data_IF_523100673033
#
_entry.id   IF_523100673033
#
_cell.length_a   1.000
_cell.length_b   1.000
_cell.length_c   1.000
_cell.angle_alpha   90.00
_cell.angle_beta   90.00
_cell.angle_gamma   90.00
#
_symmetry.space_group_name_H-M   'P 1'
#
loop_
_entity.id
_entity.type
_entity.pdbx_description
1 polymer ?
#
# COMPACT_ATOMS: atom_id res chain seq x y z
N UNK A 1 -37.81 21.79 -1.60
CA UNK A 1 -37.23 21.55 -0.09
C UNK A 1 -36.23 20.09 -0.70
N UNK A 2 -35.11 20.55 -1.27
CA UNK A 2 -34.32 19.78 -1.95
C UNK A 2 -33.12 18.98 -0.94
N UNK A 3 -33.55 17.34 -0.88
CA UNK A 3 -32.39 16.55 -0.79
C UNK A 3 -31.16 16.36 -1.77
N UNK A 4 -29.85 16.87 -1.29
CA UNK A 4 -28.73 16.08 -2.29
C UNK A 4 -28.27 15.31 -1.99
N UNK A 5 -28.96 14.06 -3.14
CA UNK A 5 -27.71 12.67 -3.70
C UNK A 5 -26.57 12.90 -3.67
N UNK A 6 -25.36 13.23 -3.26
CA UNK A 6 -24.54 13.56 -3.52
C UNK A 6 -23.68 12.08 -3.80
N UNK A 7 -23.91 11.50 -4.87
CA UNK A 7 -23.32 10.07 -5.67
C UNK A 7 -21.56 10.53 -5.66
N UNK A 8 -20.87 9.36 -5.15
CA UNK A 8 -19.19 9.07 -4.48
C UNK A 8 -19.15 8.38 -5.89
N UNK A 9 -19.08 8.80 -7.29
CA UNK A 9 -18.00 8.01 -8.19
C UNK A 9 -16.73 8.98 -8.17
N UNK A 10 -16.32 7.07 -6.97
CA UNK A 10 -14.45 6.85 -6.66
C UNK A 10 -14.54 6.23 -8.13
N UNK A 11 -14.61 7.13 -9.63
CA UNK A 11 -13.39 6.04 -10.30
C UNK A 11 -12.10 6.29 -9.81
N UNK A 12 -11.62 5.03 -9.51
CA UNK A 12 -10.05 4.62 -9.59
C UNK A 12 -9.22 5.14 -10.64
N UNK A 13 -8.17 5.91 -10.81
CA UNK A 13 -7.26 6.23 -11.64
C UNK A 13 -6.69 5.33 -11.56
N UNK A 14 -6.39 4.24 -11.97
CA UNK A 14 -5.03 3.27 -12.05
C UNK A 14 -3.84 4.11 -11.85
N UNK A 15 -3.47 4.63 -11.17
CA UNK A 15 -2.27 5.10 -10.72
C UNK A 15 -1.70 4.13 -10.31
N UNK A 16 -0.61 3.21 -10.90
CA UNK A 16 0.11 2.03 -10.39
C UNK A 16 0.71 2.84 -8.33
N UNK A 17 -0.11 2.55 -7.58
CA UNK A 17 0.02 2.52 -6.64
C UNK A 17 0.06 1.23 -6.10
N UNK A 18 1.44 0.18 -5.65
CA UNK A 18 1.39 -0.68 -5.11
C UNK A 18 1.34 -0.27 -3.46
N UNK A 19 -0.30 -0.51 -3.26
CA UNK A 19 -0.70 -0.35 -2.21
C UNK A 19 -1.91 -0.83 -1.45
N UNK A 20 -2.43 -1.87 -0.40
CA UNK A 20 -2.80 -2.78 0.00
C UNK A 20 -4.16 -3.31 -0.89
N UNK A 21 -4.10 -4.10 -1.25
CA UNK A 21 -5.18 -5.16 -1.11
C UNK A 21 -5.13 -5.91 0.44
N UNK A 22 -7.03 -6.12 0.68
CA UNK A 22 -7.31 -6.16 1.88
C UNK A 22 -7.67 -7.77 1.10
N UNK A 23 -6.73 -8.50 2.13
CA UNK A 23 -6.97 -10.27 1.86
C UNK A 23 -8.35 -10.41 2.02
N UNK A 24 -9.53 -10.76 1.28
CA UNK A 24 -10.28 -11.92 1.73
C UNK A 24 -9.96 -13.34 1.23
N UNK A 25 -10.11 -14.28 2.43
CA UNK A 25 -9.45 -15.31 2.60
C UNK A 25 -9.71 -15.67 1.13
N UNK A 26 -8.91 -16.07 0.32
CA UNK A 26 -8.92 -16.75 -1.02
C UNK A 26 -8.82 -18.33 -0.42
N UNK A 27 -9.81 -19.22 -0.51
CA UNK A 27 -9.49 -20.74 -0.39
C UNK A 27 -8.51 -21.17 -1.54
N UNK A 28 -7.19 -21.85 -0.83
CA UNK A 28 -6.78 -22.69 -1.66
C UNK A 28 -7.24 -23.51 -2.44
N UNK A 29 -7.04 -23.14 -3.59
CA UNK A 29 -6.76 -24.31 -4.86
C UNK A 29 -5.60 -24.68 -5.55
N UNK A 30 -4.92 -25.97 -5.37
CA UNK A 30 -3.71 -25.90 -5.71
C UNK A 30 -3.17 -25.48 -7.18
N UNK A 31 -2.19 -24.79 -6.46
CA UNK A 31 -2.05 -23.69 -7.93
C UNK A 31 -0.86 -24.32 -8.71
N UNK A 32 -0.96 -24.93 -9.84
CA UNK A 32 -0.36 -25.48 -10.89
C UNK A 32 0.33 -23.69 -11.37
N UNK A 33 1.25 -23.50 -10.90
CA UNK A 33 2.27 -22.27 -11.20
C UNK A 33 1.52 -21.54 -12.26
N UNK A 34 1.36 -20.10 -11.41
CA UNK A 34 1.19 -19.05 -12.09
C UNK A 34 2.65 -18.57 -12.76
N UNK A 35 2.64 -18.73 -14.24
CA UNK A 35 4.41 -17.68 -14.60
C UNK A 35 4.02 -16.67 -14.54
N UNK A 36 4.74 -15.89 -14.22
CA UNK A 36 4.76 -14.33 -14.07
C UNK A 36 4.90 -13.85 -15.06
N UNK A 37 3.76 -12.75 -15.04
CA UNK A 37 2.95 -12.51 -16.32
C UNK A 37 4.62 -11.65 -17.21
N UNK A 38 5.18 -11.99 -17.02
CA UNK A 38 6.74 -11.68 -17.75
C UNK A 38 7.01 -12.83 -18.87
N UNK A 39 6.49 -14.08 -18.65
CA UNK A 39 6.96 -15.25 -19.32
C UNK A 39 6.07 -15.43 -20.32
N UNK A 40 5.27 -14.65 -20.76
CA UNK A 40 3.64 -14.98 -21.73
C UNK A 40 3.95 -14.21 -22.76
N UNK A 41 5.15 -13.16 -23.07
CA UNK A 41 5.50 -12.57 -23.50
C UNK A 41 6.18 -13.02 -24.32
N UNK A 42 6.81 -13.72 -25.61
CA UNK A 42 7.77 -14.24 -26.07
C UNK A 42 9.47 -13.21 -26.79
N UNK A 43 9.50 -12.21 -25.67
CA UNK A 43 10.17 -11.53 -25.91
C UNK A 43 11.67 -11.68 -25.99
N UNK A 44 12.32 -11.59 -27.13
CA UNK A 44 13.74 -12.36 -27.65
C UNK A 44 14.66 -11.64 -26.25
N UNK A 45 15.31 -12.24 -25.65
CA UNK A 45 16.42 -11.80 -24.41
C UNK A 45 17.76 -10.54 -25.19
N UNK A 46 17.54 -10.57 -26.40
CA UNK A 46 18.04 -9.30 -26.84
C UNK A 46 17.87 -8.21 -27.57
N UNK A 47 16.70 -7.65 -27.26
CA UNK A 47 16.38 -6.47 -27.55
C UNK A 47 16.76 -5.06 -27.23
N UNK A 48 17.24 -5.10 -27.90
CA UNK A 48 17.94 -3.65 -28.11
C UNK A 48 16.98 -2.61 -28.79
N UNK A 49 15.95 -2.42 -28.02
CA UNK A 49 14.87 -1.57 -28.51
C UNK A 49 15.30 0.19 -28.61
N UNK A 50 16.55 0.45 -27.92
CA UNK A 50 16.83 2.06 -27.81
C UNK A 50 18.43 2.12 -27.78
N UNK A 51 18.66 1.33 -28.95
CA UNK A 51 20.20 1.87 -29.73
C UNK A 51 20.45 3.50 -29.66
N UNK A 52 21.37 3.79 -29.96
CA UNK A 52 21.47 5.44 -30.17
C UNK A 52 20.39 5.84 -32.12
N UNK A 53 19.61 6.64 -31.33
CA UNK A 53 18.45 6.60 -32.50
C UNK A 53 18.71 7.64 -33.40
N UNK A 54 18.59 7.86 -34.48
CA UNK A 54 18.38 8.99 -35.91
C UNK A 54 17.20 9.66 -35.18
N UNK A 55 17.15 10.79 -34.83
CA UNK A 55 16.02 11.43 -34.37
C UNK A 55 14.70 12.21 -35.52
N UNK A 56 15.26 11.93 -36.71
CA UNK A 56 14.54 11.81 -37.78
C UNK A 56 14.32 10.70 -38.52
N UNK A 57 14.26 9.75 -37.69
CA UNK A 57 13.78 7.87 -38.13
C UNK A 57 12.59 7.61 -37.07
N UNK A 58 11.49 8.00 -37.37
CA UNK A 58 10.48 7.43 -36.57
C UNK A 58 10.14 6.04 -36.91
N UNK A 59 11.31 5.45 -36.33
CA UNK A 59 11.01 3.81 -36.27
C UNK A 59 10.17 3.16 -35.50
N UNK A 60 9.39 2.21 -35.86
CA UNK A 60 8.43 1.31 -34.98
C UNK A 60 9.01 0.33 -33.94
N UNK A 61 8.44 1.03 -32.92
CA UNK A 61 9.28 -0.01 -31.82
C UNK A 61 7.88 -1.13 -31.76
N UNK A 62 7.24 -1.59 -31.58
CA UNK A 62 6.01 -2.74 -31.55
C UNK A 62 4.55 -2.37 -33.15
N UNK A 63 4.34 -3.13 -33.68
CA UNK A 63 3.23 -3.48 -34.28
C UNK A 63 2.39 -4.22 -33.55
N UNK A 64 1.26 -3.61 -33.36
CA UNK A 64 -0.08 -4.73 -32.67
C UNK A 64 -1.42 -4.64 -33.69
N UNK A 65 -1.30 -6.41 -34.25
CA UNK A 65 -2.59 -6.06 -35.12
C UNK A 65 -2.41 -5.12 -36.21
N UNK A 66 -0.52 -5.08 -36.33
CA UNK A 66 -1.06 -3.53 -37.49
C UNK A 66 -1.05 -2.41 -37.14
N UNK A 67 -1.37 -2.27 -35.64
CA UNK A 67 -1.15 -0.39 -35.27
C UNK A 67 0.28 -0.63 -35.20
N UNK A 68 0.83 0.86 -35.35
CA UNK A 68 2.21 1.05 -35.12
C UNK A 68 2.21 1.82 -34.10
N UNK A 69 3.40 1.08 -32.56
CA UNK A 69 3.89 2.31 -31.58
C UNK A 69 4.84 2.17 -32.12
N UNK A 70 5.17 3.43 -32.18
CA UNK A 70 6.07 4.21 -31.95
C UNK A 70 6.96 4.50 -30.44
N UNK A 71 8.54 4.79 -30.81
CA UNK A 71 9.10 5.10 -29.99
C UNK A 71 8.72 6.71 -29.31
N UNK A 72 8.59 7.50 -29.77
CA UNK A 72 7.21 8.68 -29.42
C UNK A 72 6.60 8.90 -28.45
N UNK A 73 5.81 7.35 -28.53
CA UNK A 73 4.84 7.05 -27.89
C UNK A 73 5.38 6.29 -26.42
N UNK A 74 6.09 5.58 -26.67
CA UNK A 74 6.94 4.84 -26.10
C UNK A 74 7.38 6.21 -24.67
N UNK A 75 8.38 7.04 -25.15
CA UNK A 75 8.92 8.39 -24.11
C UNK A 75 7.60 9.14 -23.49
N UNK A 76 7.02 9.71 -24.48
CA UNK A 76 5.71 10.85 -24.61
C UNK A 76 4.75 10.01 -23.31
N UNK A 77 4.86 8.55 -22.88
CA UNK A 77 4.26 7.90 -21.57
C UNK A 77 5.33 7.42 -20.18
N UNK A 78 6.58 7.65 -21.27
CA UNK A 78 7.71 7.11 -19.98
C UNK A 78 7.51 8.16 -19.13
N UNK A 79 7.63 9.72 -19.89
CA UNK A 79 7.98 10.95 -19.47
C UNK A 79 6.78 11.51 -18.64
N UNK A 80 4.98 10.75 -19.14
CA UNK A 80 4.35 11.06 -17.89
C UNK A 80 4.30 10.27 -17.19
N UNK A 81 4.78 9.31 -16.93
CA UNK A 81 4.56 8.17 -15.80
C UNK A 81 6.03 8.69 -14.67
N UNK A 82 6.91 9.17 -15.16
CA UNK A 82 8.03 9.77 -14.66
C UNK A 82 7.40 11.13 -13.70
N UNK A 83 6.94 11.89 -14.18
CA UNK A 83 6.86 13.48 -13.94
C UNK A 83 5.39 12.99 -12.64
N UNK A 84 4.99 12.24 -13.30
CA UNK A 84 3.40 11.77 -12.33
C UNK A 84 3.75 11.54 -10.46
N UNK A 85 4.89 10.54 -10.59
CA UNK A 85 5.05 9.72 -9.84
C UNK A 85 6.36 10.68 -9.45
N UNK A 86 6.91 11.46 -9.85
CA UNK A 86 7.92 12.14 -9.53
C UNK A 86 9.62 11.50 -9.57
N UNK A 87 9.47 10.25 -10.22
CA UNK A 87 10.70 9.17 -9.71
C UNK A 87 12.08 9.77 -10.45
N UNK A 88 13.12 9.78 -9.51
CA UNK A 88 14.71 10.10 -9.71
C UNK A 88 15.02 8.51 -10.25
N UNK A 89 15.14 7.85 -11.32
CA UNK A 89 15.51 7.00 -11.97
C UNK A 89 17.16 6.92 -12.86
N UNK A 90 18.17 5.85 -12.20
CA UNK A 90 19.38 5.52 -12.88
C UNK A 90 19.04 4.98 -14.63
N UNK A 91 20.35 4.92 -15.48
CA UNK A 91 19.78 5.03 -16.80
C UNK A 91 19.27 2.89 -16.62
N UNK A 92 19.45 2.58 -16.16
CA UNK A 92 18.87 0.73 -16.19
C UNK A 92 17.60 0.83 -15.62
N UNK A 93 17.48 1.41 -14.47
CA UNK A 93 15.44 1.82 -14.47
C UNK A 93 14.72 2.07 -15.44
N UNK A 94 14.98 3.49 -15.78
CA UNK A 94 14.69 4.09 -17.21
C UNK A 94 14.36 3.47 -17.97
N UNK A 95 15.35 2.23 -18.61
CA UNK A 95 15.08 1.34 -19.99
C UNK A 95 14.44 0.21 -18.96
N UNK A 96 14.33 -0.31 -18.19
CA UNK A 96 13.65 -1.39 -17.32
C UNK A 96 11.95 -0.55 -17.56
N UNK A 97 12.00 0.16 -17.13
CA UNK A 97 10.32 1.81 -17.27
C UNK A 97 9.83 1.64 -18.18
N UNK A 98 11.11 1.71 -19.98
CA UNK A 98 10.00 1.95 -20.85
C UNK A 98 9.61 0.81 -21.24
N UNK A 99 10.56 -0.27 -21.25
CA UNK A 99 9.56 -1.83 -21.30
C UNK A 99 8.31 -2.03 -20.88
N UNK A 100 8.58 -1.91 -19.74
CA UNK A 100 7.02 -1.80 -19.21
C UNK A 100 5.74 -0.85 -19.45
N UNK A 101 6.13 0.26 -20.08
CA UNK A 101 5.29 1.46 -20.81
C UNK A 101 5.15 0.60 -22.37
N UNK A 102 6.21 0.16 -22.81
CA UNK A 102 5.68 -0.54 -23.98
C UNK A 102 4.63 -1.21 -23.81
N UNK A 103 4.57 -2.38 -22.74
CA UNK A 103 3.95 -3.15 -22.40
C UNK A 103 2.50 -2.45 -22.23
N UNK A 104 2.50 -1.55 -21.87
CA UNK A 104 1.13 -1.07 -21.32
C UNK A 104 0.36 -0.31 -22.62
N UNK A 105 1.50 0.16 -23.16
CA UNK A 105 0.61 0.68 -24.57
C UNK A 105 0.17 -0.70 -25.69
N UNK A 106 1.21 -1.29 -25.36
CA UNK A 106 0.02 -2.93 -26.21
C UNK A 106 -0.94 -3.31 -25.47
N UNK A 107 -1.00 -3.41 -24.38
CA UNK A 107 -2.31 -3.47 -24.06
C UNK A 107 -3.54 -2.61 -24.27
N UNK A 108 -2.93 -1.13 -23.56
CA UNK A 108 -3.90 -0.40 -24.29
C UNK A 108 -4.54 -0.68 -25.83
N UNK A 109 -3.57 -0.91 -26.35
CA UNK A 109 -3.60 -1.15 -28.26
C UNK A 109 -4.64 -2.11 -28.55
N UNK A 110 -4.78 -3.25 -27.36
CA UNK A 110 -5.04 -4.66 -27.49
C UNK A 110 -6.63 -4.17 -27.15
N UNK A 111 -7.32 -3.70 -26.05
CA UNK A 111 -8.08 -2.79 -25.27
C UNK A 111 -9.20 -2.41 -26.52
N UNK A 112 -8.14 -1.30 -26.91
CA UNK A 112 -8.72 -0.36 -27.94
C UNK A 112 -9.45 -1.24 -28.94
N UNK A 113 -8.69 -2.39 -29.54
CA UNK A 113 -9.38 -3.30 -30.69
C UNK A 113 -10.23 -3.94 -30.11
N UNK A 114 -10.19 -4.93 -28.84
CA UNK A 114 -11.28 -5.34 -28.25
C UNK A 114 -12.63 -4.90 -28.25
N UNK A 115 -12.48 -3.07 -28.07
CA UNK A 115 -13.30 -2.46 -28.00
C UNK A 115 -14.43 -1.90 -29.16
N UNK A 116 -13.46 -1.50 -30.36
CA UNK A 116 -13.48 -1.78 -31.32
C UNK A 116 -14.73 -2.67 -32.42
N UNK A 117 -14.17 -3.99 -32.12
CA UNK A 117 -14.77 -5.34 -32.23
C UNK A 117 -15.94 -5.76 -31.92
N UNK A 118 -16.43 -4.96 -30.47
CA UNK A 118 -17.38 -5.21 -29.90
C UNK A 118 -18.08 -4.02 -30.26
N UNK A 119 -18.12 -3.11 -30.85
CA UNK A 119 -18.93 -1.75 -31.57
C UNK A 119 -19.05 -1.00 -30.16
N UNK A 120 -17.77 -1.00 -29.63
CA UNK A 120 -17.51 0.26 -28.17
C UNK A 120 -16.85 1.39 -29.12
N UNK A 121 -17.90 2.57 -29.13
CA UNK A 121 -16.68 3.68 -29.41
C UNK A 121 -16.84 4.28 -28.03
N UNK A 122 -16.06 5.44 -27.73
CA UNK A 122 -16.01 6.44 -26.77
C UNK A 122 -16.13 7.97 -27.83
N UNK A 123 -17.27 8.33 -27.59
CA UNK A 123 -17.50 9.77 -27.95
C UNK A 123 -16.11 10.80 -27.24
N UNK A 124 -15.47 11.48 -28.80
CA UNK A 124 -14.68 12.64 -28.44
C UNK A 124 -15.15 13.65 -27.39
N UNK A 125 -16.33 13.96 -27.07
CA UNK A 125 -16.68 15.12 -26.02
C UNK A 125 -16.59 14.16 -24.82
N UNK A 126 -16.76 12.89 -24.54
CA UNK A 126 -16.28 12.04 -23.62
C UNK A 126 -15.39 12.14 -23.16
N UNK A 127 -14.17 12.31 -23.93
CA UNK A 127 -12.72 11.82 -23.87
C UNK A 127 -11.91 13.53 -23.55
N UNK A 128 -12.90 14.51 -23.77
CA UNK A 128 -12.33 15.88 -23.30
C UNK A 128 -12.72 16.08 -21.89
N UNK A 129 -14.21 15.92 -21.82
CA UNK A 129 -14.65 15.89 -20.34
C UNK A 129 -13.95 15.07 -19.44
N UNK A 130 -13.74 13.63 -19.57
CA UNK A 130 -12.86 13.57 -18.54
C UNK A 130 -11.50 14.00 -18.47
N UNK A 131 -10.69 14.05 -19.60
CA UNK A 131 -9.52 15.11 -19.34
C UNK A 131 -9.81 16.10 -18.72
N UNK A 132 -10.82 17.06 -18.74
CA UNK A 132 -11.02 18.11 -17.97
C UNK A 132 -11.06 17.53 -16.60
N UNK A 133 -12.03 16.82 -16.24
CA UNK A 133 -11.90 16.21 -15.28
C UNK A 133 -10.60 16.02 -14.26
N UNK A 134 -9.75 15.23 -14.76
CA UNK A 134 -8.39 14.42 -14.51
C UNK A 134 -7.67 16.24 -14.38
N UNK A 135 -6.98 17.09 -15.23
CA UNK A 135 -6.44 18.16 -15.49
C UNK A 135 -7.24 19.24 -14.01
N UNK A 136 -8.54 18.97 -13.31
CA UNK A 136 -8.71 19.61 -12.21
C UNK A 136 -8.36 18.98 -11.28
N UNK A 137 -8.19 17.58 -11.04
CA UNK A 137 -7.82 16.87 -9.83
C UNK A 137 -6.17 17.29 -9.78
N UNK A 138 -5.46 17.28 -10.55
CA UNK A 138 -4.06 17.81 -10.56
C UNK A 138 -3.92 19.47 -10.38
N UNK A 139 -5.04 20.35 -9.88
CA UNK A 139 -5.27 21.61 -9.94
C UNK A 139 -4.71 22.50 -11.18
N UNK A 140 -4.94 22.05 -12.42
CA UNK A 140 -4.84 22.61 -13.59
C UNK A 140 -6.04 22.90 -14.54
N UNK A 141 -6.02 24.42 -15.13
CA UNK A 141 -7.50 23.83 -16.48
C UNK A 141 -6.51 23.20 -17.42
N UNK A 142 -7.75 22.41 -18.15
CA UNK A 142 -7.10 21.98 -19.50
C UNK A 142 -6.02 22.85 -20.66
N UNK A 143 -6.06 23.85 -20.29
CA UNK A 143 -4.65 24.45 -21.03
C UNK A 143 -3.40 24.38 -19.90
N UNK A 144 -3.77 24.50 -18.92
CA UNK A 144 -2.42 24.84 -18.29
C UNK A 144 -1.82 22.86 -18.26
N UNK A 145 -2.63 22.19 -18.30
CA UNK A 145 -2.47 20.70 -18.81
C UNK A 145 -1.94 20.08 -19.97
N UNK A 146 -2.31 20.85 -20.69
CA UNK A 146 -1.56 21.24 -22.44
C UNK A 146 -0.02 21.57 -22.12
N UNK A 147 -0.31 22.43 -21.56
CA UNK A 147 1.10 23.68 -21.36
C UNK A 147 2.09 22.16 -20.58
N UNK A 148 1.43 22.10 -18.93
CA UNK A 148 2.39 20.93 -18.32
C UNK A 148 2.72 19.74 -19.28
N UNK A 149 2.40 18.82 -20.09
CA UNK A 149 1.90 17.87 -20.87
C UNK A 149 3.24 18.05 -21.91
N UNK A 150 3.44 19.07 -22.54
CA UNK A 150 4.57 19.60 -23.57
C UNK A 150 6.09 19.84 -22.58
N UNK A 151 6.03 20.33 -21.64
CA UNK A 151 7.06 20.68 -20.89
C UNK A 151 7.31 19.78 -20.33
N UNK A 152 7.06 18.39 -19.99
CA UNK A 152 7.51 17.07 -19.54
C UNK A 152 7.78 16.20 -20.53
N UNK A 153 7.84 16.76 -22.09
CA UNK A 153 7.62 16.06 -22.89
C UNK A 153 7.04 14.97 -23.62
N UNK A 154 5.92 14.54 -22.75
CA UNK A 154 4.45 14.26 -23.37
C UNK A 154 3.38 15.21 -24.47
N UNK A 155 2.21 14.21 -24.54
CA UNK A 155 1.54 15.24 -25.21
C UNK A 155 0.11 14.70 -24.81
N UNK A 156 -0.92 15.68 -25.53
CA UNK A 156 -2.30 16.14 -24.91
C UNK A 156 -2.80 14.27 -25.79
N UNK A 157 -2.38 14.34 -26.87
CA UNK A 157 -2.85 13.00 -27.68
C UNK A 157 -2.31 12.13 -26.54
N UNK A 158 -1.43 11.96 -26.17
CA UNK A 158 -0.93 10.56 -25.54
C UNK A 158 -1.40 10.36 -24.52
N UNK A 159 -2.04 11.55 -23.64
CA UNK A 159 -2.58 11.27 -22.45
C UNK A 159 -3.84 11.09 -22.91
N UNK A 160 -4.88 11.39 -23.90
CA UNK A 160 -6.66 11.51 -24.27
C UNK A 160 -7.04 10.11 -24.71
N UNK A 161 -5.73 9.42 -25.78
CA UNK A 161 -5.38 8.09 -25.98
C UNK A 161 -5.19 7.30 -24.87
N UNK A 162 -4.63 6.88 -23.73
CA UNK A 162 -5.13 6.54 -22.25
C UNK A 162 -6.55 6.76 -21.63
N UNK A 163 -6.89 7.90 -22.04
CA UNK A 163 -8.50 7.96 -21.00
C UNK A 163 -9.26 7.21 -21.89
N UNK A 164 -9.05 7.21 -23.49
CA UNK A 164 -9.67 6.51 -24.59
C UNK A 164 -9.29 5.09 -24.29
N UNK A 165 -8.41 4.27 -24.18
CA UNK A 165 -8.29 3.23 -23.93
C UNK A 165 -8.97 2.53 -22.19
N UNK A 166 -8.81 3.34 -21.54
CA UNK A 166 -9.46 2.63 -20.23
C UNK A 166 -10.81 3.32 -20.24
N UNK A 167 -11.57 3.97 -20.61
CA UNK A 167 -13.02 4.59 -21.00
C UNK A 167 -13.44 3.08 -21.97
N UNK A 168 -12.57 2.55 -23.14
CA UNK A 168 -13.01 1.61 -23.67
C UNK A 168 -12.95 0.28 -22.96
N UNK A 169 -12.43 0.03 -22.42
CA UNK A 169 -12.04 -1.47 -21.42
C UNK A 169 -13.19 -1.42 -20.31
N UNK A 170 -13.09 -0.55 -19.79
CA UNK A 170 -13.88 -0.44 -18.69
C UNK A 170 -15.64 -1.01 -19.53
N UNK A 171 -15.92 -0.28 -20.29
CA UNK A 171 -17.31 -0.41 -21.52
C UNK A 171 -16.97 -1.77 -22.08
N UNK A 172 -16.26 -2.45 -22.10
CA UNK A 172 -15.96 -3.67 -22.67
C UNK A 172 -16.44 -4.93 -21.28
N UNK A 173 -15.47 -4.51 -20.52
CA UNK A 173 -15.96 -5.36 -19.16
C UNK A 173 -17.22 -5.36 -18.90
N UNK A 174 -18.05 -4.49 -18.77
CA UNK A 174 -19.21 -4.38 -18.34
C UNK A 174 -19.65 -5.09 -18.75
N UNK A 175 -19.58 -5.23 -20.50
CA UNK A 175 -21.23 -5.10 -21.60
C UNK A 175 -20.32 -7.00 -21.77
N UNK A 176 -18.96 -7.62 -21.26
CA UNK A 176 -18.54 -8.59 -21.81
C UNK A 176 -18.74 -9.91 -20.06
N UNK A 177 -18.50 -8.97 -19.47
CA UNK A 177 -18.55 -9.88 -17.72
C UNK A 177 -19.24 -9.47 -16.47
N UNK A 178 -19.68 -8.05 -16.60
CA UNK A 178 -20.64 -7.48 -15.62
C UNK A 178 -22.31 -7.76 -15.72
N UNK A 179 -22.30 -7.98 -16.71
CA UNK A 179 -23.70 -8.78 -17.26
C UNK A 179 -24.08 -10.12 -16.94
N UNK A 180 -23.06 -10.86 -16.39
CA UNK A 180 -22.68 -12.48 -16.15
C UNK A 180 -22.09 -12.31 -14.77
N UNK A 181 -22.00 -11.72 -14.25
CA UNK A 181 -21.55 -11.79 -13.15
C UNK A 181 -22.71 -11.80 -12.00
N UNK A 182 -23.03 -12.77 -10.99
CA UNK A 182 -24.01 -12.76 -9.88
C UNK A 182 -23.36 -13.06 -8.39
N UNK A 183 -23.77 -12.96 -7.86
CA UNK A 183 -23.36 -12.83 -6.53
C UNK A 183 -24.82 -13.08 -5.34
N UNK A 184 -24.84 -14.49 -5.32
CA UNK A 184 -25.74 -14.95 -4.66
C UNK A 184 -26.43 -14.61 -3.38
N UNK A 185 -27.37 -14.22 -2.70
CA UNK A 185 -28.05 -13.71 -1.08
C UNK A 185 -27.14 -14.61 0.05
N UNK A 186 -26.93 -16.09 -0.74
CA UNK A 186 -26.48 -16.61 0.89
C UNK A 186 -25.06 -16.90 0.21
N UNK A 187 -24.09 -16.54 -0.74
CA UNK A 187 -22.77 -16.28 -0.49
C UNK A 187 -22.76 -15.11 0.46
N UNK A 188 -23.44 -13.79 0.23
CA UNK A 188 -23.07 -12.69 0.94
C UNK A 188 -23.53 -13.00 1.95
N UNK A 189 -24.36 -13.60 3.16
CA UNK A 189 -25.08 -14.04 4.18
C UNK A 189 -24.03 -15.02 4.91
N UNK A 190 -23.51 -15.67 3.98
CA UNK A 190 -22.31 -16.99 4.53
C UNK A 190 -20.71 -16.33 5.09
N UNK A 191 -20.52 -14.80 4.13
CA UNK A 191 -20.07 -14.16 4.73
C UNK A 191 -20.04 -12.97 5.64
N UNK A 192 -21.26 -12.44 5.90
CA UNK A 192 -21.48 -11.44 7.57
C UNK A 192 -21.63 -12.43 8.17
N UNK A 193 -21.94 -14.08 8.70
CA UNK A 193 -22.22 -14.53 9.36
C UNK A 193 -20.60 -15.12 9.69
N UNK A 194 -19.90 -15.63 8.75
CA UNK A 194 -18.40 -15.67 9.28
C UNK A 194 -17.38 -14.08 9.92
N UNK A 195 -18.31 -12.99 9.34
CA UNK A 195 -17.54 -11.80 9.98
C UNK A 195 -17.80 -11.94 11.14
N UNK A 196 -19.75 -12.07 11.54
CA UNK A 196 -19.63 -11.83 12.86
C UNK A 196 -19.29 -12.95 14.00
N UNK A 197 -19.22 -14.41 13.49
CA UNK A 197 -18.24 -15.48 14.18
C UNK A 197 -16.53 -14.81 14.35
N UNK A 198 -16.11 -14.27 13.85
CA UNK A 198 -14.85 -13.88 13.81
C UNK A 198 -14.85 -12.41 14.44
N UNK A 199 -15.67 -11.69 14.81
CA UNK A 199 -15.96 -10.51 15.89
C UNK A 199 -15.32 -10.89 17.36
N UNK A 200 -14.44 -9.87 17.54
CA UNK A 200 -13.47 -9.85 18.74
C UNK A 200 -12.24 -10.98 18.61
N UNK A 201 -12.03 -11.87 17.68
CA UNK A 201 -10.76 -12.77 17.15
C UNK A 201 -10.14 -11.78 17.18
N UNK A 202 -8.76 -12.27 17.68
CA UNK A 202 -7.65 -12.01 17.43
C UNK A 202 -7.00 -11.80 15.76
N UNK A 203 -6.08 -10.63 15.18
CA UNK A 203 -5.61 -11.24 13.33
C UNK A 203 -4.72 -10.40 13.45
N UNK A 204 -3.67 -11.05 13.10
CA UNK A 204 -1.87 -10.51 13.21
C UNK A 204 -1.78 -10.46 11.59
N UNK A 205 -1.05 -8.89 11.83
CA UNK A 205 -0.70 -8.95 10.22
C UNK A 205 1.02 -9.51 11.04
N UNK A 206 0.91 -10.68 9.45
CA UNK A 206 2.58 -11.08 9.45
C UNK A 206 3.15 -10.93 8.40
N UNK A 207 4.58 -10.88 8.85
CA UNK A 207 5.56 -11.29 7.43
C UNK A 207 6.17 -12.59 7.92
N UNK A 208 6.07 -13.59 6.74
CA UNK A 208 7.28 -14.62 6.54
C UNK A 208 8.59 -14.99 5.97
N UNK A 209 9.18 -15.25 6.33
CA UNK A 209 10.47 -15.90 5.42
C UNK A 209 10.35 -18.06 5.82
N UNK A 210 10.22 -18.42 4.68
CA UNK A 210 9.94 -20.13 4.49
C UNK A 210 11.33 -20.53 3.78
N UNK A 211 11.74 -21.56 4.40
CA UNK A 211 12.54 -22.51 3.59
C UNK A 211 12.61 -23.65 3.62
N UNK A 212 12.04 -24.22 2.31
CA UNK A 212 12.50 -25.94 1.76
C UNK A 212 12.96 -26.82 2.72
N UNK A 213 13.22 -27.85 2.95
CA UNK A 213 13.99 -28.19 3.54
C UNK A 213 13.77 -29.72 3.69
N UNK A 214 14.50 -30.97 3.13
CA UNK A 214 14.35 -32.11 3.27
C UNK A 214 15.11 -32.80 4.67
N UNK A 215 14.76 -33.89 4.67
CA UNK A 215 15.39 -34.62 5.78
C UNK A 215 17.19 -34.77 5.67
N UNK A 216 17.59 -34.42 4.42
CA UNK A 216 19.25 -34.55 4.45
C UNK A 216 19.83 -32.84 4.71
N UNK A 217 18.64 -31.70 4.24
CA UNK A 217 19.02 -30.29 4.50
C UNK A 217 18.66 -29.75 5.87
N UNK A 218 17.21 -30.50 6.42
CA UNK A 218 17.00 -30.00 7.42
C UNK A 218 17.78 -29.32 8.19
N UNK A 219 19.05 -29.65 8.70
CA UNK A 219 20.73 -28.89 9.68
C UNK A 219 20.73 -27.79 9.13
N UNK A 220 21.17 -27.68 7.74
CA UNK A 220 21.76 -26.77 7.19
C UNK A 220 21.00 -25.54 7.24
N UNK A 221 19.52 -25.81 7.13
CA UNK A 221 18.20 -24.91 6.82
C UNK A 221 17.96 -24.25 8.13
N UNK A 222 17.67 -24.82 8.97
CA UNK A 222 17.44 -24.55 10.18
C UNK A 222 18.81 -23.76 10.85
N UNK A 223 19.93 -23.82 10.60
CA UNK A 223 20.93 -23.20 10.97
C UNK A 223 20.68 -21.75 10.30
N UNK A 224 20.83 -21.96 9.20
CA UNK A 224 20.84 -20.67 8.11
C UNK A 224 19.70 -19.55 8.65
N UNK A 225 18.63 -20.60 9.08
CA UNK A 225 17.50 -19.47 9.52
C UNK A 225 17.44 -18.89 10.96
N UNK A 226 18.49 -19.33 11.81
CA UNK A 226 19.08 -19.27 12.77
C UNK A 226 19.66 -17.68 12.70
N UNK A 227 20.56 -17.64 12.13
CA UNK A 227 21.72 -17.28 11.39
C UNK A 227 20.99 -15.80 10.83
N UNK A 228 19.82 -15.55 9.79
CA UNK A 228 19.04 -14.55 10.06
C UNK A 228 18.30 -14.26 10.85
N UNK A 229 18.07 -14.82 12.12
CA UNK A 229 17.23 -14.25 13.05
C UNK A 229 18.33 -13.74 13.93
N UNK A 230 19.05 -14.07 14.22
CA UNK A 230 20.72 -13.19 14.69
C UNK A 230 20.47 -12.10 14.31
N UNK A 231 21.24 -11.30 13.15
CA UNK A 231 21.43 -10.32 12.13
C UNK A 231 20.46 -9.99 12.59
N UNK A 232 18.54 -9.98 12.22
CA UNK A 232 17.34 -9.16 13.15
C UNK A 232 18.11 -8.41 14.01
N UNK A 233 18.30 -9.30 15.03
CA UNK A 233 18.49 -9.41 16.32
C UNK A 233 19.30 -7.85 16.41
N UNK A 234 20.41 -7.86 15.68
CA UNK A 234 21.56 -6.89 15.32
C UNK A 234 20.81 -5.49 14.53
N UNK A 235 19.99 -6.25 14.05
CA UNK A 235 19.43 -4.59 13.51
C UNK A 235 19.21 -4.39 11.99
N UNK A 236 19.33 -5.45 11.57
CA UNK A 236 19.48 -5.60 10.15
C UNK A 236 17.64 -6.15 9.77
N UNK A 237 17.32 -5.48 8.95
CA UNK A 237 15.82 -5.30 8.79
C UNK A 237 15.34 -6.89 7.94
N UNK A 238 14.16 -7.45 8.05
CA UNK A 238 13.87 -8.19 8.33
C UNK A 238 13.38 -8.88 6.47
N UNK A 239 13.06 -7.54 5.95
CA UNK A 239 12.58 -7.64 4.43
C UNK A 239 13.80 -7.80 3.84
N UNK A 240 15.10 -7.50 4.21
CA UNK A 240 16.48 -8.02 3.54
C UNK A 240 16.52 -9.21 3.58
N UNK A 241 15.79 -10.02 4.73
CA UNK A 241 15.97 -11.52 4.47
C UNK A 241 14.87 -12.17 3.53
N UNK A 242 14.13 -11.64 3.63
CA UNK A 242 12.40 -12.27 2.94
C UNK A 242 12.74 -12.13 1.49
N UNK A 243 13.66 -11.50 0.81
CA UNK A 243 14.46 -12.05 -0.52
C UNK A 243 14.62 -12.48 -0.60
N UNK A 244 15.38 -13.70 -0.13
CA UNK A 244 15.54 -14.84 0.17
C UNK A 244 14.85 -16.64 0.63
N UNK A 245 13.24 -15.99 1.33
CA UNK A 245 12.65 -16.90 1.53
C UNK A 245 11.78 -17.34 -0.24
N UNK A 246 11.17 -18.93 -0.15
CA UNK A 246 11.24 -19.39 -1.28
C UNK A 246 9.55 -19.56 -0.84
N UNK A 247 9.02 -18.39 -0.14
CA UNK A 247 7.60 -18.36 0.00
C UNK A 247 6.78 -17.48 -1.22
N UNK A 248 5.71 -17.86 -1.54
CA UNK A 248 4.89 -17.15 -2.67
C UNK A 248 5.29 -15.20 -2.82
N UNK A 249 4.88 -15.09 -1.01
CA UNK A 249 4.84 -13.73 -0.83
C UNK A 249 6.55 -13.05 -0.84
N UNK A 250 7.60 -13.62 -1.08
CA UNK A 250 9.24 -13.11 -0.73
C UNK A 250 9.08 -11.89 -1.99
N UNK A 251 8.16 -11.83 -3.13
CA UNK A 251 8.32 -10.68 -3.92
C UNK A 251 7.77 -9.55 -3.15
N UNK A 252 6.84 -9.68 -2.04
CA UNK A 252 6.15 -8.81 -1.35
C UNK A 252 6.49 -8.16 -0.09
N UNK A 253 8.03 -8.59 0.26
CA UNK A 253 8.94 -8.27 1.59
C UNK A 253 8.33 -9.91 2.34
N UNK A 254 7.42 -11.41 1.83
CA UNK A 254 7.30 -12.33 2.68
C UNK A 254 5.85 -11.26 3.67
N UNK A 255 5.18 -10.64 2.98
CA UNK A 255 3.65 -10.22 3.39
C UNK A 255 2.86 -11.04 3.67
N UNK A 256 2.14 -11.91 4.59
CA UNK A 256 1.16 -12.64 4.49
C UNK A 256 0.02 -11.56 4.59
N UNK A 257 -0.08 -10.09 5.10
CA UNK A 257 -1.27 -9.67 5.51
C UNK A 257 -1.73 -9.69 6.50
N UNK A 258 -3.09 -9.47 7.11
CA UNK A 258 -4.09 -9.68 8.26
C UNK A 258 -4.49 -11.46 8.04
N UNK A 259 -3.74 -12.40 9.04
CA UNK A 259 -4.33 -13.60 9.05
C UNK A 259 -4.87 -13.60 10.16
N UNK A 260 -5.53 -14.97 10.31
CA UNK A 260 -6.15 -15.22 11.90
C UNK A 260 -5.26 -16.43 12.03
N UNK A 261 -5.48 -16.77 13.50
CA UNK A 261 -4.82 -18.35 13.83
C UNK A 261 -5.24 -20.02 13.17
N UNK A 262 -6.32 -19.79 12.83
CA UNK A 262 -7.27 -20.87 12.20
C UNK A 262 -6.81 -21.10 11.00
N UNK A 263 -6.35 -19.82 9.78
CA UNK A 263 -5.84 -19.48 8.67
C UNK A 263 -4.31 -20.29 8.52
N UNK A 264 -3.38 -20.29 9.50
CA UNK A 264 -2.36 -20.51 9.85
C UNK A 264 -2.05 -22.11 10.19
N UNK A 265 -0.57 -23.07 9.66
CA UNK A 265 -0.76 -24.00 10.53
C UNK A 265 -0.41 -24.36 12.01
N UNK A 266 -0.85 -25.17 12.50
CA UNK A 266 -0.92 -25.19 14.04
C UNK A 266 0.66 -24.30 14.74
N UNK A 267 1.66 -24.94 14.09
CA UNK A 267 3.14 -24.34 14.93
C UNK A 267 3.28 -22.80 14.34
N UNK A 268 2.50 -22.48 13.67
CA UNK A 268 2.52 -20.95 13.73
C UNK A 268 1.56 -20.40 14.02
N UNK A 269 -0.27 -20.61 14.02
CA UNK A 269 -1.17 -20.14 14.79
C UNK A 269 -0.38 -20.47 16.15
N UNK A 270 0.37 -20.83 17.12
CA UNK A 270 0.93 -21.09 18.20
C UNK A 270 2.01 -20.01 18.56
N UNK A 271 3.07 -19.88 17.37
CA UNK A 271 3.85 -18.80 17.66
C UNK A 271 3.06 -16.85 17.66
N UNK A 272 2.34 -17.41 16.75
CA UNK A 272 1.93 -15.63 16.25
C UNK A 272 0.97 -15.45 17.57
N UNK A 273 -0.09 -16.75 18.23
CA UNK A 273 -0.63 -16.12 19.24
C UNK A 273 0.19 -15.81 20.41
N UNK A 274 1.42 -16.02 20.74
CA UNK A 274 2.46 -15.85 21.50
C UNK A 274 3.21 -14.74 21.66
N UNK A 275 3.56 -14.39 20.05
CA UNK A 275 4.20 -13.05 20.08
C UNK A 275 3.64 -11.64 20.40
N UNK A 276 4.71 -10.67 20.82
CA UNK A 276 4.90 -9.32 20.90
C UNK A 276 5.05 -8.95 19.66
N UNK A 277 4.05 -7.52 19.41
CA UNK A 277 4.42 -6.80 18.00
C UNK A 277 5.79 -6.11 17.92
N UNK A 278 6.29 -6.20 16.53
CA UNK A 278 8.22 -6.02 16.33
C UNK A 278 8.60 -7.43 17.04
N UNK A 279 7.89 -8.42 16.90
CA UNK A 279 8.73 -9.96 17.58
C UNK A 279 9.10 -10.43 16.28
N UNK A 280 10.29 -11.14 16.01
CA UNK A 280 10.50 -12.17 15.38
C UNK A 280 10.47 -13.53 16.01
N UNK A 281 9.74 -14.34 15.57
CA UNK A 281 9.71 -16.28 16.00
C UNK A 281 10.27 -16.75 14.83
N UNK A 282 10.87 -17.63 15.87
CA UNK A 282 11.44 -18.64 14.62
C UNK A 282 12.74 -19.58 15.18
N UNK A 283 13.65 -20.61 13.79
CA UNK A 283 12.85 -21.57 13.27
C UNK A 283 12.03 -22.33 13.28
N UNK A 284 10.33 -22.05 12.86
CA UNK A 284 9.39 -22.80 13.56
C UNK A 284 9.47 -23.63 12.21
N UNK A 285 9.13 -25.11 12.87
CA UNK A 285 9.09 -26.67 11.86
C UNK A 285 8.16 -26.21 11.32
N UNK A 286 7.68 -26.43 9.90
CA UNK A 286 6.32 -26.71 9.58
C UNK A 286 6.31 -27.88 7.91
N UNK A 287 5.58 -28.19 7.81
CA UNK A 287 5.39 -29.29 6.38
C UNK A 287 6.13 -28.69 5.30
N UNK A 288 7.19 -29.25 5.11
CA UNK A 288 7.84 -29.16 4.10
C UNK A 288 9.38 -28.22 4.23
N UNK A 289 9.45 -27.76 5.52
CA UNK A 289 10.71 -26.92 5.91
C UNK A 289 10.72 -26.39 7.27
N UNK A 290 11.01 -24.86 6.88
CA UNK A 290 11.03 -23.99 7.95
C UNK A 290 10.65 -22.43 8.21
N UNK A 291 9.87 -22.14 8.89
CA UNK A 291 9.29 -20.86 8.68
C UNK A 291 9.92 -20.01 9.56
N UNK A 292 10.08 -18.71 9.61
CA UNK A 292 10.65 -17.30 10.53
C UNK A 292 9.19 -16.28 10.67
N UNK A 293 8.62 -16.02 11.60
CA UNK A 293 7.41 -15.01 11.40
C UNK A 293 8.34 -13.84 12.20
N UNK A 294 7.60 -12.59 11.72
CA UNK A 294 7.73 -11.19 12.22
C UNK A 294 6.30 -10.86 12.57
N UNK A 295 5.89 -10.70 13.70
CA UNK A 295 4.54 -9.89 13.89
C UNK A 295 4.24 -8.36 13.95
N UNK A 296 4.34 -7.75 12.53
CA UNK A 296 4.05 -6.35 12.23
C UNK A 296 2.76 -5.81 13.21
N UNK A 297 2.39 -6.46 13.13
CA UNK A 297 1.03 -5.95 14.31
C UNK A 297 0.05 -6.58 14.89
N UNK A 298 -1.27 -6.73 15.73
CA UNK A 298 -2.10 -7.28 16.23
C UNK A 298 -3.43 -6.66 15.80
N UNK A 299 -4.57 -6.91 15.63
CA UNK A 299 -6.20 -6.18 16.34
C UNK A 299 -6.92 -7.13 16.16
N UNK A 300 -7.72 -7.05 16.72
CA UNK A 300 -8.81 -7.50 17.10
C UNK A 300 -10.25 -7.84 16.00
N UNK A 301 -10.70 -8.23 15.35
CA UNK A 301 -11.41 -8.19 14.44
C UNK A 301 -12.67 -7.10 14.39
N UNK A 302 -13.20 -6.47 13.60
CA UNK A 302 -14.73 -5.75 13.81
C UNK A 302 -14.61 -4.90 15.17
N UNK A 303 -13.61 -5.01 15.62
CA UNK A 303 -13.29 -4.05 17.15
C UNK A 303 -12.80 -3.16 16.92
N UNK A 304 -13.34 -1.63 18.06
CA UNK A 304 -12.28 -0.24 17.68
C UNK A 304 -10.89 -0.68 18.24
N UNK A 305 -9.92 -0.80 17.46
CA UNK A 305 -8.69 -0.47 18.35
C UNK A 305 -8.40 0.88 18.73
N UNK A 306 -8.18 1.00 20.51
CA UNK A 306 -7.98 1.95 21.02
C UNK A 306 -6.46 3.24 20.62
N UNK A 307 -6.01 2.10 19.78
CA UNK A 307 -4.55 2.73 19.01
C UNK A 307 -5.00 3.79 18.02
N UNK A 308 -5.95 3.58 17.22
CA UNK A 308 -6.62 4.60 16.00
C UNK A 308 -7.24 5.85 16.93
N UNK A 309 -7.36 5.80 18.12
CA UNK A 309 -7.82 7.02 18.43
C UNK A 309 -6.73 8.24 17.97
N UNK A 310 -7.97 9.31 18.11
CA UNK A 310 -7.07 10.48 17.49
C UNK A 310 -6.92 11.92 18.72
N UNK A 311 -5.74 11.95 18.63
CA UNK A 311 -5.67 12.15 19.76
C UNK A 311 -5.11 13.84 19.44
N UNK A 312 -5.56 15.26 20.63
CA UNK A 312 -4.79 16.43 20.45
C UNK A 312 -3.43 16.77 21.78
N UNK A 313 -2.65 16.41 21.26
CA UNK A 313 -1.24 16.82 22.21
C UNK A 313 -0.70 18.04 22.06
N UNK A 314 -0.50 18.59 23.29
CA UNK A 314 0.12 19.41 23.42
C UNK A 314 1.95 18.97 23.74
N UNK A 315 2.88 19.87 23.31
CA UNK A 315 4.03 18.42 23.82
C UNK A 315 4.86 20.14 24.18
N UNK A 316 5.54 19.99 25.81
CA UNK A 316 5.98 20.96 26.23
C UNK A 316 7.75 20.07 25.86
N UNK A 317 8.53 21.32 25.91
CA UNK A 317 10.23 21.19 25.65
C UNK A 317 10.90 21.99 26.68
N UNK A 318 11.73 21.23 27.23
CA UNK A 318 12.81 21.81 27.71
C UNK A 318 14.13 21.79 27.50
N UNK A 319 14.64 22.24 26.53
CA UNK A 319 16.04 21.43 25.81
C UNK A 319 17.57 22.13 27.07
N UNK A 320 18.16 21.13 27.18
CA UNK A 320 19.44 21.27 28.15
C UNK A 320 20.35 21.65 27.25
N UNK A 321 21.17 23.25 27.70
CA UNK A 321 22.12 23.50 28.10
C UNK A 321 23.22 22.16 27.69
N UNK A 322 24.15 22.71 26.37
CA UNK A 322 25.39 21.77 26.18
C UNK A 322 26.35 21.72 27.23
N UNK A 323 26.65 20.44 27.54
CA UNK A 323 27.94 20.53 29.02
C UNK A 323 27.52 19.98 29.74
N UNK A 324 25.63 20.27 30.15
CA UNK A 324 25.00 20.10 31.20
C UNK A 324 25.17 18.52 32.26
N UNK A 325 25.54 18.53 33.60
CA UNK A 325 26.10 17.40 34.11
C UNK A 325 24.81 16.59 34.17
N UNK A 326 24.97 15.37 34.82
CA UNK A 326 23.66 14.38 35.38
C UNK A 326 23.02 14.77 36.36
N UNK A 327 23.03 15.17 37.22
CA UNK A 327 22.58 15.64 38.53
C UNK A 327 21.73 17.09 38.36
N UNK A 328 22.62 17.72 37.65
CA UNK A 328 21.63 18.98 37.09
C UNK A 328 20.50 18.81 36.26
N UNK A 329 21.02 17.68 35.29
CA UNK A 329 19.61 17.28 34.24
C UNK A 329 18.66 16.64 34.66
N UNK A 330 19.02 15.73 36.53
CA UNK A 330 18.15 15.26 36.84
C UNK A 330 17.10 15.97 37.93
N UNK A 331 17.64 17.41 37.82
CA UNK A 331 17.16 18.46 38.87
C UNK A 331 16.01 19.42 37.94
N UNK A 332 16.40 19.63 36.84
CA UNK A 332 15.80 19.69 35.89
C UNK A 332 14.39 19.12 35.72
N UNK A 333 14.33 17.81 35.66
CA UNK A 333 13.82 16.49 35.16
C UNK A 333 12.41 16.57 36.55
N UNK A 334 13.19 16.86 37.99
CA UNK A 334 12.36 17.01 38.65
C UNK A 334 11.32 18.03 38.76
N UNK A 335 11.85 19.27 38.86
CA UNK A 335 11.38 20.85 38.30
C UNK A 335 10.32 20.61 37.58
N UNK A 336 10.52 19.48 36.39
CA UNK A 336 9.76 19.79 35.37
C UNK A 336 8.53 18.77 35.72
N UNK A 337 8.56 18.12 36.17
CA UNK A 337 7.88 17.23 36.58
C UNK A 337 6.68 17.81 38.09
N UNK A 338 7.29 18.60 38.89
CA UNK A 338 6.66 18.85 39.65
C UNK A 338 5.85 20.24 39.37
N UNK A 339 5.72 21.28 38.39
CA UNK A 339 5.33 21.90 37.45
C UNK A 339 4.52 21.29 36.57
N UNK A 340 4.23 20.12 35.93
CA UNK A 340 3.21 19.24 35.03
C UNK A 340 2.30 18.38 36.42
N UNK A 341 2.82 18.40 37.31
CA UNK A 341 2.22 17.64 38.01
C UNK A 341 0.91 18.90 38.99
N UNK A 342 1.51 20.20 38.82
CA UNK A 342 0.42 21.24 39.34
C UNK A 342 -0.45 21.91 38.28
N UNK A 343 -0.29 21.12 36.58
CA UNK A 343 -0.75 21.76 35.17
C UNK A 343 -1.96 21.32 35.44
N UNK A 344 -2.92 22.11 36.04
CA UNK A 344 -4.15 21.45 35.09
C UNK A 344 -5.48 21.53 34.28
N UNK A 345 -5.19 20.34 33.39
CA UNK A 345 -5.70 21.04 31.92
C UNK A 345 -4.59 21.50 30.92
N UNK A 346 -5.14 21.65 29.69
CA UNK A 346 -4.68 22.01 28.81
C UNK A 346 -4.37 23.96 28.54
N UNK A 347 -5.63 24.40 29.22
CA UNK A 347 -5.56 25.94 28.93
C UNK A 347 -4.34 26.20 30.29
N UNK A 348 -3.64 25.46 30.97
CA UNK A 348 -2.71 25.77 31.85
C UNK A 348 -1.27 25.76 31.79
N UNK A 349 -1.22 24.78 30.34
CA UNK A 349 0.26 24.47 29.32
C UNK A 349 1.24 25.90 29.28
N UNK A 350 0.43 26.82 28.62
CA UNK A 350 0.77 27.34 28.84
C UNK A 350 1.60 28.53 29.53
N UNK A 351 0.92 28.37 30.69
CA UNK A 351 1.65 28.97 31.85
C UNK A 351 2.81 28.37 32.40
N UNK A 352 2.41 26.98 32.39
CA UNK A 352 3.31 25.96 32.38
C UNK A 352 4.49 26.04 31.93
N UNK A 353 4.48 26.18 30.43
CA UNK A 353 5.66 26.36 29.87
C UNK A 353 6.32 28.30 29.96
N UNK A 354 6.04 28.63 30.16
CA UNK A 354 6.35 30.26 30.60
C UNK A 354 7.10 29.70 31.62
N UNK A 355 6.83 29.28 32.75
CA UNK A 355 7.69 29.00 34.15
C UNK A 355 8.70 27.96 33.78
N UNK A 356 8.89 27.46 32.83
CA UNK A 356 10.01 26.52 32.76
C UNK A 356 10.82 26.29 31.51
N UNK A 357 10.17 27.75 30.86
CA UNK A 357 11.23 28.28 29.59
C UNK A 357 11.14 26.84 28.37
N UNK A 358 10.05 26.00 28.59
CA UNK A 358 9.28 25.36 27.99
C UNK A 358 8.88 25.70 26.48
N UNK A 359 9.47 25.63 25.38
CA UNK A 359 8.95 25.51 23.76
C UNK A 359 7.69 24.54 24.19
N UNK A 360 6.59 24.69 23.21
CA UNK A 360 5.08 24.43 23.35
C UNK A 360 4.77 24.26 21.66
N UNK A 361 4.69 22.86 21.61
CA UNK A 361 4.41 22.56 20.23
C UNK A 361 2.79 21.73 20.21
N UNK A 362 2.01 22.34 19.61
CA UNK A 362 0.86 21.75 19.56
C UNK A 362 0.20 20.98 17.98
N UNK A 363 -0.51 19.66 18.37
CA UNK A 363 -0.39 18.63 17.37
C UNK A 363 -2.05 18.05 17.59
N UNK A 364 -2.70 18.75 16.67
CA UNK A 364 -4.44 18.22 16.90
C UNK A 364 -5.22 17.45 16.06
N UNK A 365 -4.06 15.87 15.75
CA UNK A 365 -4.36 15.05 14.65
C UNK A 365 -3.53 14.01 14.88
N UNK A 366 -2.97 13.22 16.30
CA UNK A 366 -1.89 12.65 16.06
C UNK A 366 -2.76 10.88 16.66
N UNK A 367 -2.67 10.29 15.66
CA UNK A 367 -2.95 9.01 15.48
C UNK A 367 -1.83 8.01 16.97
N UNK A 368 -2.71 7.48 17.99
CA UNK A 368 -1.90 6.70 19.30
C UNK A 368 -1.00 5.93 18.60
N UNK A 369 -1.50 5.25 17.24
CA UNK A 369 -0.71 4.33 16.93
C UNK A 369 1.05 4.73 16.24
N UNK A 370 0.41 6.01 15.65
CA UNK A 370 2.46 6.95 15.35
C UNK A 370 3.33 7.37 16.62
N UNK A 371 2.91 7.00 17.81
CA UNK A 371 3.53 7.64 18.52
C UNK A 371 4.61 6.47 18.90
N UNK A 372 5.70 6.02 19.35
CA UNK A 372 6.25 5.34 20.27
C UNK A 372 5.81 4.33 20.92
N UNK A 373 5.88 2.81 20.69
CA UNK A 373 5.10 1.85 21.73
C UNK A 373 4.97 1.99 23.15
N UNK A 374 6.20 2.76 23.82
CA UNK A 374 6.23 3.13 25.05
C UNK A 374 5.40 4.11 25.74
N UNK A 375 5.14 5.07 24.87
CA UNK A 375 4.60 6.47 24.52
C UNK A 375 3.08 6.04 24.45
N UNK A 376 2.53 5.36 23.46
CA UNK A 376 0.87 4.48 23.01
C UNK A 376 0.79 3.80 24.61
N UNK A 377 1.06 3.28 25.24
CA UNK A 377 0.21 2.35 26.66
C UNK A 377 -0.21 3.61 27.41
N UNK A 378 1.29 4.92 27.65
CA UNK A 378 1.07 5.77 28.59
C UNK A 378 -0.39 6.93 28.48
N UNK A 379 -0.34 7.05 27.31
CA UNK A 379 -0.92 8.28 26.39
C UNK A 379 -2.71 7.19 26.44
N UNK A 380 -2.68 5.98 25.81
CA UNK A 380 -4.27 5.69 25.99
C UNK A 380 -4.88 5.83 27.18
N UNK A 381 -4.11 5.36 28.35
CA UNK A 381 -4.27 5.26 29.66
C UNK A 381 -4.55 6.95 30.04
N UNK A 382 -4.08 7.80 29.63
CA UNK A 382 -4.29 9.38 30.17
C UNK A 382 -5.59 9.93 30.17
N UNK A 383 -6.23 10.72 30.93
CA UNK A 383 -7.58 11.14 30.47
C UNK A 383 -7.04 12.78 30.04
N UNK A 384 -8.21 13.90 29.43
CA UNK A 384 -8.41 14.68 29.06
C UNK A 384 -7.70 15.79 30.01
N UNK A 385 -6.53 16.78 29.63
CA UNK A 385 -5.98 17.14 30.80
C UNK A 385 -5.12 17.00 31.81
N UNK A 386 -4.55 15.57 31.21
CA UNK A 386 -3.22 14.58 32.22
C UNK A 386 -2.15 15.07 31.07
N UNK A 387 -1.05 14.95 31.72
CA UNK A 387 0.61 14.67 31.17
C UNK A 387 1.12 13.55 31.52
N UNK A 388 1.92 12.80 30.28
CA UNK A 388 2.64 12.21 30.60
C UNK A 388 3.80 11.92 31.18
N UNK A 389 4.41 11.21 32.28
CA UNK A 389 5.90 11.27 32.44
C UNK A 389 6.74 12.19 31.68
N UNK A 390 7.48 12.93 32.25
CA UNK A 390 8.78 13.35 31.71
C UNK A 390 9.35 12.28 31.11
N UNK A 391 9.94 12.44 29.97
CA UNK A 391 10.64 11.78 29.20
C UNK A 391 11.89 12.62 28.27
N UNK A 392 12.93 11.47 27.79
CA UNK A 392 14.10 12.42 26.65
C UNK A 392 15.26 11.99 26.58
N UNK A 393 16.06 12.48 26.24
CA UNK A 393 17.79 12.49 26.72
C UNK A 393 18.41 13.10 27.26
N UNK A 394 19.37 13.10 27.84
CA UNK A 394 20.51 14.23 28.62
C UNK A 394 21.25 14.88 27.38
N UNK A 395 21.16 14.65 26.07
CA UNK A 395 21.71 15.74 24.85
C UNK A 395 20.61 16.49 24.49
N UNK A 396 19.27 16.16 24.71
CA UNK A 396 18.46 16.56 23.96
C UNK A 396 17.58 17.57 25.21
N UNK A 397 17.40 17.02 26.31
CA UNK A 397 16.55 17.94 27.03
C UNK A 397 15.36 16.54 27.48
N UNK A 398 14.53 17.52 28.41
CA UNK A 398 13.13 16.48 29.07
C UNK A 398 11.84 17.12 28.22
N UNK A 399 10.88 16.19 27.63
CA UNK A 399 9.55 16.34 26.95
C UNK A 399 8.52 15.81 27.96
N UNK A 400 7.50 16.38 27.42
CA UNK A 400 5.99 15.87 28.21
C UNK A 400 4.59 16.00 27.26
N UNK A 401 3.99 15.17 26.97
CA UNK A 401 2.44 15.76 26.20
C UNK A 401 1.74 15.67 27.21
N UNK A 402 0.78 16.71 26.72
CA UNK A 402 -0.24 16.52 27.56
C UNK A 402 -1.72 16.39 26.71
N UNK A 403 -2.30 15.72 27.16
CA UNK A 403 -3.86 14.95 26.21
C UNK A 403 -5.10 15.81 26.44
N UNK A 404 -5.10 16.92 25.26
CA UNK A 404 -5.95 17.64 24.99
C UNK A 404 -7.30 17.39 24.58
N UNK A 405 -6.84 16.56 23.70
CA UNK A 405 -8.54 15.82 23.04
C UNK A 405 -8.47 14.67 22.57
N UNK A 406 -9.51 13.90 22.75
CA UNK A 406 -9.65 12.18 22.23
C UNK A 406 -10.52 12.01 21.54
N UNK A 407 -10.35 11.63 20.03
CA UNK A 407 -11.77 11.35 19.57
C UNK A 407 -11.08 9.73 19.38
N UNK A 408 -11.98 8.56 20.37
CA UNK A 408 -12.06 7.11 20.12
C UNK A 408 -12.58 7.14 18.71
N UNK A 409 -11.87 6.04 18.25
CA UNK A 409 -12.33 5.08 17.01
C UNK A 409 -13.34 4.20 17.27
N UNK A 410 -14.92 4.60 16.21
CA UNK A 410 -15.94 4.12 16.52
C UNK A 410 -15.47 2.19 16.04
N UNK A 411 -16.18 1.69 16.88
CA UNK A 411 -16.40 -0.08 16.51
C UNK A 411 -16.69 -0.20 15.03
N UNK A 412 -16.08 -0.42 14.30
CA UNK A 412 -16.21 -1.11 12.91
C UNK A 412 -17.25 -1.87 12.55
N UNK A 413 -18.24 -0.83 12.05
CA UNK A 413 -19.33 -2.01 11.89
C UNK A 413 -19.05 -2.82 10.94
N UNK A 414 -20.05 -4.13 10.87
CA UNK A 414 -20.18 -4.83 9.98
C UNK A 414 -20.22 -4.05 8.30
N UNK A 415 -19.76 -4.84 7.47
CA UNK A 415 -19.94 -4.50 6.15
C UNK A 415 -21.36 -4.45 5.84
N UNK A 416 -21.79 -3.72 4.89
CA UNK A 416 -23.49 -4.07 4.57
C UNK A 416 -23.42 -4.92 3.48
N UNK A 417 -24.54 -5.65 3.52
CA UNK A 417 -24.56 -6.76 2.42
C UNK A 417 -24.57 -6.26 0.97
N UNK A 418 -24.82 -5.21 0.98
CA UNK A 418 -24.40 -4.56 -0.40
C UNK A 418 -22.81 -4.04 -0.56
N UNK A 419 -22.14 -3.76 0.35
CA UNK A 419 -20.63 -3.30 0.64
C UNK A 419 -19.78 -4.48 -0.15
N UNK A 420 -20.59 -6.02 0.87
CA UNK A 420 -19.63 -7.28 0.72
C UNK A 420 -20.40 -7.78 -0.78
N UNK A 421 -21.58 -7.74 -1.48
CA UNK A 421 -21.71 -7.72 -2.95
C UNK A 421 -20.91 -7.28 -3.96
N UNK A 422 -21.17 -5.82 -3.64
CA UNK A 422 -20.03 -4.92 -4.48
C UNK A 422 -18.50 -5.22 -4.30
N UNK A 423 -17.76 -5.59 -3.23
CA UNK A 423 -16.73 -5.83 -3.39
C UNK A 423 -16.60 -7.60 -4.56
N UNK A 424 -17.27 -8.74 -4.04
CA UNK A 424 -17.23 -9.45 -4.63
C UNK A 424 -17.44 -9.61 -5.74
N UNK A 425 -18.48 -8.96 -6.10
CA UNK A 425 -18.40 -8.50 -8.11
C UNK A 425 -17.72 -7.54 -8.43
N UNK A 426 -16.79 -6.89 -8.08
CA UNK A 426 -15.66 -6.54 -8.67
C UNK A 426 -14.55 -7.26 -8.33
N UNK A 427 -14.53 -8.24 -7.42
CA UNK A 427 -13.46 -9.06 -7.54
C UNK A 427 -13.67 -10.23 -8.58
N UNK A 428 -14.39 -10.51 -8.97
CA UNK A 428 -14.74 -11.69 -9.86
C UNK A 428 -14.96 -10.89 -11.34
N UNK A 429 -15.48 -9.43 -11.32
CA UNK A 429 -15.02 -8.64 -12.64
C UNK A 429 -13.34 -8.59 -13.12
N UNK A 430 -12.83 -8.00 -12.23
CA UNK A 430 -11.20 -8.08 -12.21
C UNK A 430 -10.74 -9.35 -12.86
N UNK A 431 -10.81 -10.42 -12.03
CA UNK A 431 -10.29 -11.98 -12.37
C UNK A 431 -10.84 -11.98 -13.86
N UNK A 432 -11.70 -12.07 -13.83
CA UNK A 432 -12.75 -12.44 -15.53
C UNK A 432 -11.68 -11.32 -16.71
N UNK A 433 -11.78 -10.18 -16.25
CA UNK A 433 -11.42 -9.09 -17.43
C UNK A 433 -9.16 -9.35 -17.27
N UNK A 434 -8.90 -9.67 -16.26
CA UNK A 434 -7.72 -9.95 -16.22
C UNK A 434 -7.01 -11.48 -17.09
N UNK A 435 -7.86 -12.43 -17.43
CA UNK A 435 -8.01 -13.68 -17.82
C UNK A 435 -8.14 -12.76 -19.77
N UNK A 436 -9.51 -12.30 -19.72
CA UNK A 436 -9.95 -11.87 -20.87
C UNK A 436 -8.65 -11.10 -21.74
N UNK A 437 -8.22 -10.32 -20.95
CA UNK A 437 -6.40 -9.46 -21.36
C UNK A 437 -5.90 -10.28 -21.90
N UNK A 438 -5.37 -11.41 -21.02
CA UNK A 438 -3.99 -12.69 -21.09
C UNK A 438 -4.52 -13.35 -22.13
N UNK A 439 -5.67 -13.69 -22.76
CA UNK A 439 -6.34 -13.94 -23.75
C UNK A 439 -6.14 -13.66 -24.88
N UNK A 440 -6.70 -12.69 -24.82
CA UNK A 440 -6.34 -11.21 -25.89
C UNK A 440 -4.84 -10.73 -26.65
N UNK A 441 -3.97 -11.01 -25.80
CA UNK A 441 -2.43 -10.96 -25.67
C UNK A 441 -2.09 -12.11 -26.17
N UNK A 442 -2.27 -13.61 -25.84
CA UNK A 442 -2.22 -14.52 -26.26
C UNK A 442 -2.23 -14.73 -28.05
N UNK A 443 -3.66 -13.50 -28.35
CA UNK A 443 -4.43 -14.32 -29.87
C UNK A 443 -3.89 -13.11 -30.44
N UNK A 444 -3.37 -11.96 -29.96
CA UNK A 444 -2.66 -10.90 -30.70
C UNK A 444 -1.35 -11.23 -31.17
N UNK A 445 -0.95 -10.38 -32.67
CA UNK A 445 0.06 -10.29 -33.14
C UNK A 445 0.62 -9.43 -32.53
N UNK A 446 1.88 -9.39 -32.36
CA UNK A 446 2.69 -8.24 -31.66
C UNK A 446 4.49 -8.58 -32.66
N UNK A 447 4.49 -7.73 -32.99
CA UNK A 447 6.25 -7.60 -33.98
C UNK A 447 6.98 -6.67 -33.19
N UNK A 448 7.41 -6.44 -32.52
CA UNK A 448 8.31 -5.91 -32.20
C UNK A 448 9.94 -5.85 -32.65
N UNK A 449 10.33 -4.42 -32.72
CA UNK A 449 11.41 -4.13 -33.68
C UNK A 449 12.57 -3.22 -33.01
#
# INVERSE_FOLDING_TARGET
MTSKVVGFCRSAVLVLGIAGSAAIAAQTVSDDQVPSSAANLDLPENLQIFGKVDPNIRKPTAIVNGYVITRTDVDQRFNLFVALNQLKLNAEEQDRLRLQVLRLLTDETIQIQEAKANEVTIPADQIDRSFASISSRYQRTPEQMRAWLREIGSSERSFKRQIEGELAWQRVIQRKIGAFINVGTEEVQSIIQRLEEAKGTEEFHLREIYLSATPETSGEKFSAMQQMIQQMQQGRPFEYFARFSEATTASQGGDLGWVRAAMLPAALAQAAQQMQVGQVAGPIEVPGGFSVLYLVDKRQVLTADPRDAKLSLRQLTVKFPTGITQAQAQEKVAEFAKVLQSTAGCGAVSKAAETLGAEVVDNDSVRARDLPPQLQEIVLKLQVGQSTPPFGTPTEGVRALVLCGRDDPKTAALPSADQIREGIEEQRTNLRAQRLLRDLRRDAIVDYR
#
